data_IF_906421805676
#
_entry.id   IF_906421805676
#
_cell.length_a   1.000
_cell.length_b   1.000
_cell.length_c   1.000
_cell.angle_alpha   90.00
_cell.angle_beta   90.00
_cell.angle_gamma   90.00
#
_symmetry.space_group_name_H-M   'P 1'
#
loop_
_entity.id
_entity.type
_entity.pdbx_description
1 polymer ?
#
# COMPACT_ATOMS: atom_id res chain seq x y z
N UNK A 1 12.47 -12.88 1.49
CA UNK A 1 11.72 -12.57 0.78
C UNK A 1 10.47 -13.07 1.08
N UNK A 2 10.70 -15.25 1.36
CA UNK A 2 9.85 -15.82 1.53
C UNK A 2 8.41 -15.41 2.34
N UNK A 3 8.99 -14.96 3.38
CA UNK A 3 7.97 -15.11 4.75
C UNK A 3 6.46 -14.24 4.23
N UNK A 4 6.68 -13.28 3.61
CA UNK A 4 5.50 -12.29 3.18
C UNK A 4 4.63 -13.03 2.00
N UNK A 5 5.25 -13.74 1.68
CA UNK A 5 4.36 -14.34 0.02
C UNK A 5 3.47 -15.38 1.35
N UNK A 6 4.47 -16.01 2.31
CA UNK A 6 3.83 -17.68 2.58
C UNK A 6 2.31 -17.10 3.37
N UNK A 7 2.60 -15.96 4.34
CA UNK A 7 1.71 -15.07 5.00
C UNK A 7 0.45 -14.54 4.41
N UNK A 8 0.53 -13.93 3.21
CA UNK A 8 -0.23 -13.29 2.36
C UNK A 8 -1.24 -14.78 1.77
N UNK A 9 -0.27 -15.62 1.61
CA UNK A 9 -1.08 -16.93 1.47
C UNK A 9 -2.08 -17.50 2.24
N UNK A 10 -1.69 -17.37 3.34
CA UNK A 10 -2.71 -18.15 4.32
C UNK A 10 -4.36 -17.21 4.48
N UNK A 11 -4.06 -15.52 4.48
CA UNK A 11 -4.90 -15.26 4.25
C UNK A 11 -5.98 -15.08 3.32
N UNK A 12 -5.40 -15.33 1.97
CA UNK A 12 -6.01 -15.63 0.76
C UNK A 12 -6.85 -17.34 1.08
N UNK A 13 -6.04 -17.50 1.23
CA UNK A 13 -6.67 -19.22 1.66
C UNK A 13 -7.86 -19.13 2.77
N UNK A 14 -7.98 -18.53 3.97
CA UNK A 14 -9.00 -17.83 4.46
C UNK A 14 -9.94 -17.52 3.86
N UNK A 15 -9.94 -16.56 3.38
CA UNK A 15 -10.94 -15.31 2.70
C UNK A 15 -11.63 -16.15 1.41
N UNK A 16 -11.22 -16.64 1.11
CA UNK A 16 -11.02 -17.48 -0.43
C UNK A 16 -12.23 -18.79 -0.38
N UNK A 17 -11.30 -19.25 0.53
CA UNK A 17 -11.78 -21.44 0.51
C UNK A 17 -12.15 -21.01 1.99
N UNK A 18 -12.29 -20.84 2.80
CA UNK A 18 -12.87 -20.79 4.36
C UNK A 18 -14.34 -19.84 4.30
N UNK A 19 -13.81 -18.83 3.75
CA UNK A 19 -15.13 -18.11 4.04
C UNK A 19 -15.69 -17.72 3.02
N UNK A 20 -15.33 -17.93 1.95
CA UNK A 20 -16.25 -18.15 0.19
C UNK A 20 -16.43 -16.65 -0.22
N UNK A 21 -15.61 -15.97 -0.23
CA UNK A 21 -15.91 -14.29 0.01
C UNK A 21 -15.82 -14.25 -1.31
N UNK A 22 -16.81 -14.05 -2.32
CA UNK A 22 -16.55 -13.29 -3.57
C UNK A 22 -16.62 -12.15 -3.72
N UNK A 23 -16.43 -11.14 -3.00
CA UNK A 23 -16.35 -9.87 -3.10
C UNK A 23 -15.48 -9.22 -1.67
N UNK A 24 -14.29 -8.54 -1.54
CA UNK A 24 -13.91 -7.80 -0.55
C UNK A 24 -13.69 -6.58 -0.73
N UNK A 25 -13.82 -5.64 -0.08
CA UNK A 25 -13.71 -4.02 0.16
C UNK A 25 -12.58 -4.10 1.32
N UNK A 26 -11.56 -2.78 1.12
CA UNK A 26 -10.25 -2.73 1.69
C UNK A 26 -10.33 -1.54 1.70
N UNK A 27 -10.12 -1.16 3.36
CA UNK A 27 -10.66 0.71 3.39
C UNK A 27 -9.09 1.41 3.29
N UNK A 28 -8.01 0.20 3.85
CA UNK A 28 -6.77 1.15 4.15
C UNK A 28 -5.84 0.35 3.31
N UNK A 29 -5.33 0.49 2.07
CA UNK A 29 -3.97 -0.09 1.42
C UNK A 29 -3.14 0.08 1.74
N UNK A 30 -2.25 -0.05 0.81
CA UNK A 30 -0.60 -0.40 1.38
C UNK A 30 0.31 -1.89 0.68
N UNK A 31 0.87 -2.03 1.22
CA UNK A 31 2.08 -3.08 0.55
C UNK A 31 1.32 -4.61 0.94
N UNK A 32 0.38 -4.90 1.92
CA UNK A 32 0.29 -6.42 2.26
C UNK A 32 -1.03 -6.63 1.50
N UNK A 33 -2.07 -4.88 2.05
CA UNK A 33 -3.52 -5.46 1.40
C UNK A 33 -3.55 -5.41 -0.20
N UNK A 34 -2.82 -4.38 -0.65
CA UNK A 34 -2.80 -4.54 -2.00
C UNK A 34 -2.58 -6.04 -2.58
N UNK A 35 -1.13 -6.48 -1.99
CA UNK A 35 -0.97 -7.86 -2.78
C UNK A 35 -2.06 -9.00 -1.92
N UNK A 36 -2.63 -8.81 -1.20
CA UNK A 36 -4.04 -9.95 -1.13
C UNK A 36 -5.56 -9.22 -2.17
N UNK A 37 -5.23 -7.71 -2.27
CA UNK A 37 -7.03 -7.70 -3.45
C UNK A 37 -5.44 -8.19 -4.42
N UNK A 38 -4.73 -8.48 -5.08
CA UNK A 38 -4.37 -8.73 -6.15
C UNK A 38 -4.35 -10.29 -6.19
N UNK A 39 -4.01 -11.02 -5.08
CA UNK A 39 -4.16 -12.81 -5.24
C UNK A 39 -6.14 -12.93 -5.10
N UNK A 40 -6.82 -12.32 -4.52
CA UNK A 40 -8.60 -12.56 -4.65
C UNK A 40 -8.32 -11.81 -6.05
N UNK A 41 -8.26 -11.06 -6.73
CA UNK A 41 -8.16 -10.63 -8.18
C UNK A 41 -8.31 -11.48 -8.89
N UNK A 42 -6.62 -12.35 -8.59
CA UNK A 42 -6.35 -13.55 -9.50
C UNK A 42 -7.38 -14.99 -9.62
N UNK A 43 -8.10 -14.96 -8.07
CA UNK A 43 -8.97 -16.05 -8.01
C UNK A 43 -10.13 -15.68 -8.73
N UNK A 44 -10.63 -14.56 -9.45
CA UNK A 44 -11.79 -13.97 -10.17
C UNK A 44 -12.81 -13.54 -8.91
N UNK A 45 -12.44 -12.99 -7.74
CA UNK A 45 -12.64 -12.39 -7.15
C UNK A 45 -13.44 -10.91 -7.31
N UNK A 46 -14.20 -10.13 -6.41
CA UNK A 46 -14.05 -8.60 -7.02
C UNK A 46 -13.09 -7.89 -5.63
N UNK A 47 -12.53 -7.04 -5.80
CA UNK A 47 -11.89 -6.05 -4.72
C UNK A 47 -12.03 -4.59 -5.28
N UNK A 48 -12.31 -4.13 -4.15
CA UNK A 48 -12.93 -2.41 -3.69
C UNK A 48 -11.44 -2.56 -3.22
N UNK A 49 -10.42 -1.28 -3.70
CA UNK A 49 -9.17 -1.06 -2.91
C UNK A 49 -9.47 0.69 -2.76
N UNK A 50 -9.10 0.76 -1.72
CA UNK A 50 -8.84 2.32 -0.92
C UNK A 50 -7.79 2.43 -0.23
N UNK A 51 -7.31 3.92 -0.57
CA UNK A 51 -6.00 4.27 0.26
C UNK A 51 -5.94 6.01 0.28
N UNK A 52 -6.20 6.44 1.34
CA UNK A 52 -5.80 8.22 1.28
C UNK A 52 -4.65 8.63 0.81
N UNK A 53 -3.57 7.89 0.47
CA UNK A 53 -2.13 7.44 0.20
C UNK A 53 -2.16 7.49 -1.49
N UNK A 54 -1.72 8.25 -2.08
CA UNK A 54 -1.53 8.50 -3.56
C UNK A 54 -0.57 6.90 -4.15
N UNK A 55 0.58 6.83 -3.60
CA UNK A 55 1.24 6.20 -3.83
C UNK A 55 0.34 4.65 -3.85
N UNK A 56 -0.37 4.53 -2.69
CA UNK A 56 -1.31 3.17 -2.35
C UNK A 56 -2.25 2.85 -3.93
N UNK A 57 -2.69 4.68 -3.79
CA UNK A 57 -4.16 4.42 -4.83
C UNK A 57 -3.61 3.99 -6.33
N UNK A 58 -2.49 4.58 -6.53
CA UNK A 58 -1.63 4.21 -7.80
C UNK A 58 -1.44 2.91 -7.97
N UNK A 59 -1.37 2.45 -6.87
CA UNK A 59 -0.75 0.91 -6.74
C UNK A 59 -1.47 0.42 -6.93
N UNK A 60 -2.70 0.39 -6.63
CA UNK A 60 -3.90 -0.27 -6.90
C UNK A 60 -4.03 0.00 -8.22
N UNK A 61 -4.51 1.35 -8.70
CA UNK A 61 -4.68 1.47 -10.47
C UNK A 61 -4.42 0.60 -11.16
N UNK A 62 -2.54 0.47 -11.18
CA UNK A 62 -1.75 -0.38 -11.78
C UNK A 62 -2.09 -2.12 -11.71
N UNK A 63 -2.61 -2.57 -10.15
CA UNK A 63 -2.78 -4.23 -10.22
C UNK A 63 -4.22 -4.68 -9.72
N UNK A 64 -5.05 -3.77 -9.32
CA UNK A 64 -6.21 -4.00 -8.96
C UNK A 64 -7.37 -3.70 -9.99
N UNK A 65 -7.23 -2.35 -10.61
CA UNK A 65 -8.02 -1.80 -11.14
C UNK A 65 -7.72 -2.28 -12.72
N UNK A 66 -6.67 -2.47 -13.03
CA UNK A 66 -5.66 -2.70 -14.15
C UNK A 66 -5.85 -4.20 -14.84
N UNK A 67 -6.43 -4.33 -15.83
CA UNK A 67 -7.66 -5.19 -16.87
C UNK A 67 -6.72 -6.09 -17.61
N UNK A 68 -5.26 -5.46 -17.94
CA UNK A 68 -4.44 -5.75 -19.21
C UNK A 68 -4.11 -5.19 -20.00
N UNK A 69 -3.87 -3.91 -19.49
CA UNK A 69 -2.76 -2.73 -20.00
C UNK A 69 -1.65 -2.75 -19.21
N UNK A 70 -0.81 -3.10 -20.18
CA UNK A 70 0.71 -3.30 -19.83
C UNK A 70 1.45 -1.95 -20.11
N UNK A 71 2.90 -2.01 -19.82
CA UNK A 71 3.78 -0.94 -20.13
C UNK A 71 5.03 -1.35 -20.77
N UNK A 72 4.64 -1.24 -21.79
CA UNK A 72 5.57 -1.76 -23.26
C UNK A 72 6.70 -1.51 -23.32
N UNK A 73 7.61 -2.31 -24.43
CA UNK A 73 8.91 -1.84 -24.59
C UNK A 73 9.17 -0.25 -24.69
N UNK A 74 8.40 0.07 -26.11
CA UNK A 74 8.54 1.50 -26.70
C UNK A 74 8.28 2.50 -25.64
N UNK A 75 7.37 2.51 -25.00
CA UNK A 75 6.88 3.38 -23.89
C UNK A 75 8.27 3.00 -22.57
N UNK A 76 8.76 2.12 -22.24
CA UNK A 76 9.67 2.22 -21.43
C UNK A 76 10.90 2.79 -21.83
N UNK A 77 11.14 2.61 -23.08
CA UNK A 77 12.48 3.23 -23.57
C UNK A 77 12.52 4.90 -23.65
N UNK A 78 10.76 5.14 -23.70
CA UNK A 78 11.12 6.76 -24.26
C UNK A 78 10.47 7.22 -22.50
N UNK A 79 10.53 5.96 -21.26
CA UNK A 79 10.55 7.09 -20.19
C UNK A 79 12.14 6.99 -19.73
N UNK A 80 13.72 6.09 -20.14
CA UNK A 80 14.40 5.77 -19.51
C UNK A 80 15.60 6.68 -20.13
N UNK A 81 15.19 7.21 -22.00
CA UNK A 81 16.17 7.34 -22.65
C UNK A 81 16.41 8.79 -22.02
N UNK A 82 17.36 9.61 -22.56
CA UNK A 82 18.09 10.33 -22.56
C UNK A 82 18.04 11.20 -20.86
N UNK A 83 18.12 10.26 -19.83
CA UNK A 83 17.68 10.64 -18.32
C UNK A 83 19.67 10.84 -18.22
N UNK A 84 19.91 12.08 -17.74
CA UNK A 84 21.59 12.47 -17.63
C UNK A 84 21.63 13.09 -16.09
N UNK A 85 22.82 13.54 -15.86
CA UNK A 85 22.49 14.59 -14.77
C UNK A 85 22.30 15.77 -14.93
N UNK A 86 21.18 16.48 -14.32
CA UNK A 86 21.10 17.51 -14.11
C UNK A 86 21.95 18.59 -13.11
N UNK A 87 21.75 19.68 -13.52
CA UNK A 87 22.66 21.12 -12.60
C UNK A 87 22.16 20.95 -11.23
N UNK A 88 20.36 20.62 -11.09
CA UNK A 88 19.77 20.76 -9.66
C UNK A 88 18.94 19.87 -9.88
N UNK A 89 18.12 19.42 -8.56
CA UNK A 89 16.93 18.80 -8.69
C UNK A 89 15.51 19.22 -8.48
N UNK A 90 15.02 18.85 -8.92
CA UNK A 90 13.48 19.51 -8.94
C UNK A 90 12.62 18.99 -7.55
N UNK A 91 13.08 18.10 -7.19
CA UNK A 91 12.74 17.16 -5.99
C UNK A 91 14.14 17.11 -4.95
N UNK A 92 14.23 17.92 -4.33
CA UNK A 92 15.63 17.59 -3.54
C UNK A 92 15.38 16.91 -2.59
N UNK A 93 13.63 16.53 -1.19
CA UNK A 93 13.69 15.51 -1.08
C UNK A 93 13.76 14.02 -1.43
N UNK A 94 14.57 13.91 -2.84
CA UNK A 94 14.76 12.36 -3.12
C UNK A 94 15.92 12.64 -2.62
N UNK A 95 16.93 12.73 -2.42
CA UNK A 95 18.17 12.80 -2.52
C UNK A 95 18.18 12.35 -0.09
N UNK A 96 17.52 12.36 0.51
CA UNK A 96 17.34 11.75 1.45
C UNK A 96 16.55 10.36 1.23
N UNK A 97 16.30 10.33 0.10
CA UNK A 97 15.83 8.61 -0.30
C UNK A 97 16.85 7.89 -0.33
N UNK A 98 17.39 8.28 -1.20
CA UNK A 98 18.73 7.63 -2.05
C UNK A 98 20.01 8.29 -2.19
N UNK A 99 21.04 8.18 -2.88
CA UNK A 99 22.21 8.83 -3.12
C UNK A 99 21.89 9.43 -4.43
N UNK A 100 22.46 11.16 -4.05
CA UNK A 100 22.13 11.83 -4.63
C UNK A 100 22.61 11.70 -6.20
N UNK A 101 23.33 11.09 -6.69
CA UNK A 101 23.24 10.63 -8.02
C UNK A 101 22.06 9.85 -8.79
N UNK A 102 21.84 9.11 -7.48
CA UNK A 102 20.69 8.23 -7.89
C UNK A 102 19.44 8.75 -7.96
N UNK A 103 19.32 10.25 -7.32
CA UNK A 103 17.97 11.06 -6.99
C UNK A 103 18.09 11.62 -8.35
N UNK A 104 19.03 11.81 -9.25
CA UNK A 104 18.92 12.36 -10.59
C UNK A 104 18.01 11.56 -11.96
N UNK A 105 17.93 10.34 -11.21
CA UNK A 105 17.60 9.31 -12.38
C UNK A 105 15.79 9.63 -11.65
N UNK A 106 15.61 9.45 -10.35
CA UNK A 106 14.03 9.41 -10.66
C UNK A 106 13.69 10.98 -10.33
N UNK A 107 14.01 11.58 -10.30
CA UNK A 107 13.82 13.66 -10.80
C UNK A 107 13.74 13.06 -11.87
N UNK A 108 14.09 12.97 -13.47
CA UNK A 108 13.65 13.00 -14.37
C UNK A 108 12.52 12.06 -14.62
N UNK A 109 12.97 10.77 -14.46
CA UNK A 109 11.93 9.72 -14.24
C UNK A 109 10.29 10.12 -14.03
N UNK A 110 9.67 10.74 -12.99
CA UNK A 110 8.95 10.70 -12.83
C UNK A 110 7.89 12.21 -13.32
N UNK A 111 8.04 13.25 -13.66
CA UNK A 111 7.92 14.01 -15.15
C UNK A 111 6.94 12.99 -15.61
N UNK A 112 8.12 12.26 -16.35
CA UNK A 112 7.80 11.48 -17.76
C UNK A 112 6.59 10.39 -17.33
N UNK A 113 6.46 9.57 -16.24
CA UNK A 113 5.41 8.57 -15.47
C UNK A 113 4.53 9.42 -15.49
N UNK A 114 4.30 10.88 -15.31
CA UNK A 114 3.06 11.57 -15.14
C UNK A 114 2.44 11.72 -16.02
N UNK A 115 3.25 12.08 -17.51
CA UNK A 115 2.37 11.50 -18.76
C UNK A 115 2.08 10.58 -19.48
N UNK A 116 1.82 9.27 -18.88
CA UNK A 116 1.47 8.00 -18.77
C UNK A 116 -0.31 7.88 -18.56
N UNK A 117 -1.14 7.26 -19.39
CA UNK A 117 -2.46 6.60 -18.87
C UNK A 117 -2.28 6.10 -17.67
N UNK A 118 -3.28 6.07 -16.92
CA UNK A 118 -3.67 5.79 -15.55
C UNK A 118 -2.91 4.80 -14.94
N UNK A 119 -3.58 3.71 -15.93
CA UNK A 119 -2.97 2.49 -15.74
C UNK A 119 -1.81 1.92 -15.63
N UNK A 120 -0.89 2.40 -16.61
CA UNK A 120 0.61 2.13 -17.30
C UNK A 120 1.14 2.95 -16.17
N UNK A 121 0.55 4.26 -15.77
CA UNK A 121 1.40 5.36 -14.40
C UNK A 121 1.43 4.56 -12.97
N UNK A 122 0.53 3.44 -13.18
CA UNK A 122 0.47 2.81 -12.03
C UNK A 122 1.54 1.58 -11.66
N UNK A 123 1.65 1.03 -12.54
CA UNK A 123 2.76 0.45 -13.17
C UNK A 123 4.11 0.93 -12.81
N UNK A 124 4.11 1.74 -13.58
CA UNK A 124 5.88 2.81 -13.46
C UNK A 124 5.73 3.21 -12.52
N UNK A 125 5.01 3.55 -11.39
CA UNK A 125 5.48 3.80 -9.87
C UNK A 125 5.71 3.10 -9.05
N UNK A 126 4.81 1.46 -9.46
CA UNK A 126 4.94 0.65 -7.84
C UNK A 126 6.98 0.49 -8.71
N UNK A 127 7.39 0.09 -9.97
CA UNK A 127 8.64 -0.60 -10.42
C UNK A 127 9.31 0.52 -10.05
N UNK A 128 9.48 1.98 -10.19
CA UNK A 128 10.47 2.85 -10.34
C UNK A 128 10.48 2.70 -8.18
N UNK A 129 9.19 2.65 -7.44
CA UNK A 129 9.27 2.85 -6.37
C UNK A 129 10.68 0.90 -5.58
N UNK A 130 10.06 0.01 -6.65
CA UNK A 130 10.91 -0.93 -6.21
C UNK A 130 12.76 -0.74 -7.08
N UNK A 131 12.75 0.18 -8.04
CA UNK A 131 13.87 0.63 -8.43
C UNK A 131 14.85 1.10 -6.92
N UNK A 132 13.87 2.49 -6.94
CA UNK A 132 14.27 3.22 -5.58
C UNK A 132 15.11 2.24 -4.03
N UNK A 133 14.09 1.48 -3.97
CA UNK A 133 14.67 0.44 -2.83
C UNK A 133 15.74 -0.28 -3.27
N UNK A 134 15.83 -0.92 -4.23
CA UNK A 134 17.26 -1.51 -4.65
C UNK A 134 17.85 -0.72 -4.66
N UNK A 135 18.18 0.67 -5.15
CA UNK A 135 19.18 1.99 -4.61
C UNK A 135 19.65 1.94 -3.63
N UNK A 136 18.84 1.91 -2.65
CA UNK A 136 18.91 1.64 -1.42
C UNK A 136 19.53 0.83 -0.65
N UNK A 137 19.31 -0.25 -0.94
CA UNK A 137 20.06 -1.23 -0.41
C UNK A 137 21.21 -1.55 -0.87
N UNK A 138 21.73 -1.62 -2.32
CA UNK A 138 23.27 -1.34 -2.56
C UNK A 138 24.19 -0.19 -2.36
N UNK A 139 23.62 0.99 -1.74
CA UNK A 139 23.88 1.87 -1.10
C UNK A 139 24.53 1.07 0.10
N UNK A 140 23.99 0.40 1.06
CA UNK A 140 24.53 0.13 2.13
C UNK A 140 25.01 -1.24 1.97
N UNK A 141 25.44 -2.37 0.56
CA UNK A 141 25.85 -3.29 0.83
C UNK A 141 27.44 -3.44 0.74
N UNK A 142 28.01 -4.74 0.79
CA UNK A 142 29.19 -4.67 0.43
C UNK A 142 29.10 -4.82 -1.24
N UNK A 143 28.22 -4.84 -1.76
CA UNK A 143 28.57 -5.58 -3.10
C UNK A 143 28.19 -4.28 -4.01
N UNK A 144 27.74 -3.12 -3.55
CA UNK A 144 27.92 -1.88 -4.37
C UNK A 144 28.59 -2.10 -5.75
N UNK A 145 29.85 -2.90 -6.00
CA UNK A 145 30.54 -3.55 -7.35
C UNK A 145 30.05 -3.73 -8.19
N UNK A 146 28.55 -4.54 -7.68
CA UNK A 146 27.68 -5.55 -8.65
C UNK A 146 26.76 -4.75 -9.49
N UNK A 147 26.25 -3.66 -8.90
CA UNK A 147 25.22 -2.56 -8.73
C UNK A 147 25.23 -2.42 -10.24
N UNK A 148 23.26 -2.89 -10.19
CA UNK A 148 23.14 -2.70 -11.62
C UNK A 148 22.89 -0.80 -12.44
N UNK A 149 22.75 -0.68 -13.65
CA UNK A 149 22.42 0.65 -13.81
C UNK A 149 20.85 1.03 -13.68
N UNK A 150 20.31 1.85 -12.95
CA UNK A 150 19.23 1.80 -12.58
C UNK A 150 17.94 1.87 -13.79
N UNK A 151 18.16 2.14 -14.92
CA UNK A 151 17.36 2.20 -16.09
C UNK A 151 16.93 0.43 -16.25
N UNK A 152 18.15 -0.70 -16.20
CA UNK A 152 18.12 -1.81 -16.41
C UNK A 152 16.95 -2.07 -15.28
N UNK A 153 17.73 -2.09 -13.87
CA UNK A 153 16.59 -2.15 -12.67
C UNK A 153 15.16 -1.59 -12.75
N UNK A 154 14.97 -0.65 -13.43
CA UNK A 154 13.59 -0.36 -13.64
C UNK A 154 12.95 -0.48 -14.49
N UNK A 155 13.47 -1.66 -15.54
CA UNK A 155 12.89 -1.91 -16.72
C UNK A 155 12.55 -3.83 -16.55
N UNK A 156 13.49 -3.95 -15.75
CA UNK A 156 13.18 -5.31 -14.81
C UNK A 156 11.88 -5.20 -13.64
N UNK A 157 12.13 -4.10 -13.18
CA UNK A 157 10.85 -4.27 -12.32
C UNK A 157 9.41 -3.54 -13.11
N UNK A 158 9.29 -3.58 -13.74
CA UNK A 158 8.15 -3.06 -15.12
C UNK A 158 7.77 -4.54 -15.52
N UNK A 159 8.91 -5.27 -16.13
CA UNK A 159 8.61 -6.30 -16.40
C UNK A 159 7.86 -7.16 -15.35
N UNK A 160 8.44 -7.14 -14.00
CA UNK A 160 7.92 -8.56 -12.87
C UNK A 160 6.09 -7.28 -12.14
N UNK A 161 6.34 -6.43 -12.65
CA UNK A 161 4.73 -5.45 -12.23
C UNK A 161 3.84 -6.28 -13.61
N UNK A 162 4.37 -5.54 -15.01
CA UNK A 162 3.69 -6.40 -16.13
C UNK A 162 3.29 -7.91 -15.72
N UNK A 163 4.01 -9.04 -15.36
CA UNK A 163 3.58 -10.47 -14.88
C UNK A 163 2.71 -10.40 -13.92
N UNK A 164 2.22 -9.20 -12.88
CA UNK A 164 0.87 -9.44 -12.46
C UNK A 164 -0.01 -9.03 -12.69
N UNK A 165 0.23 -7.82 -13.82
CA UNK A 165 -1.73 -7.22 -14.31
C UNK A 165 -2.42 -9.00 -14.66
N UNK A 166 -3.70 -9.00 -14.20
CA UNK A 166 -4.31 -10.16 -14.77
C UNK A 166 -5.31 -9.22 -15.34
N UNK A 167 -6.25 -9.75 -16.47
CA UNK A 167 -7.63 -9.84 -16.51
C UNK A 167 -8.69 -10.60 -15.65
N UNK A 168 -8.33 -11.74 -14.53
CA UNK A 168 -9.27 -12.03 -13.58
C UNK A 168 -9.66 -11.37 -12.69
N UNK A 169 -11.17 -11.51 -12.31
CA UNK A 169 -11.85 -10.89 -11.40
C UNK A 169 -12.24 -9.31 -12.01
N UNK A 170 -12.82 -8.31 -10.80
CA UNK A 170 -13.06 -7.07 -11.10
C UNK A 170 -12.50 -6.43 -10.12
N UNK A 171 -11.76 -5.21 -10.58
CA UNK A 171 -10.87 -4.43 -9.55
C UNK A 171 -11.40 -3.02 -9.80
N UNK A 172 -11.82 -2.05 -8.20
CA UNK A 172 -12.11 -0.88 -8.25
C UNK A 172 -10.53 -0.33 -7.45
N UNK A 173 -10.01 0.77 -7.76
CA UNK A 173 -9.34 1.79 -6.70
C UNK A 173 -9.71 2.96 -6.32
N UNK A 174 -9.69 3.51 -5.33
CA UNK A 174 -10.33 4.30 -4.73
C UNK A 174 -9.42 5.34 -4.00
N UNK A 175 -9.73 6.68 -3.94
CA UNK A 175 -8.37 7.31 -2.70
C UNK A 175 -9.50 8.31 -2.34
N UNK A 176 -10.43 7.89 -1.29
CA UNK A 176 -11.26 8.71 -0.62
C UNK A 176 -10.80 8.42 1.14
N UNK A 177 -11.55 9.48 2.51
CA UNK A 177 -11.82 8.47 3.65
C UNK A 177 -12.40 7.78 4.10
N UNK A 178 -11.72 6.36 4.46
CA UNK A 178 -11.71 5.20 4.84
C UNK A 178 -13.45 5.11 5.21
N UNK A 179 -14.17 6.28 6.09
CA UNK A 179 -15.39 6.12 6.40
C UNK A 179 -16.71 6.04 5.64
N UNK A 180 -16.11 7.56 4.53
CA UNK A 180 -17.06 7.40 3.29
C UNK A 180 -16.76 6.41 2.31
N UNK A 181 -15.50 5.83 1.92
CA UNK A 181 -15.51 4.19 1.34
C UNK A 181 -16.79 3.47 1.47
N UNK A 182 -16.12 3.28 3.21
CA UNK A 182 -16.97 2.14 3.64
C UNK A 182 -18.95 1.89 3.36
N UNK A 183 -19.01 3.62 3.40
CA UNK A 183 -20.19 4.09 3.01
C UNK A 183 -21.02 3.68 1.48
N UNK A 184 -20.07 4.11 0.56
CA UNK A 184 -20.37 4.15 -0.64
C UNK A 184 -20.23 2.47 -1.06
N UNK A 185 -19.50 1.79 -0.62
CA UNK A 185 -18.62 0.22 -1.09
C UNK A 185 -19.89 -0.92 -0.71
N UNK A 186 -19.79 -1.41 -1.33
CA UNK A 186 -20.48 -2.94 -0.88
C UNK A 186 -19.48 -4.23 -1.48
N UNK A 187 -19.22 -4.74 -0.37
CA UNK A 187 -18.63 -6.33 -0.77
C UNK A 187 -19.40 -7.32 0.72
N UNK A 188 -18.37 -8.62 0.23
CA UNK A 188 -19.14 -9.83 1.21
C UNK A 188 -18.49 -9.86 1.97
N UNK A 189 -17.15 -8.86 2.37
CA UNK A 189 -16.28 -8.59 3.63
C UNK A 189 -15.90 -7.52 3.17
N UNK A 190 -15.59 -6.88 4.79
CA UNK A 190 -14.56 -5.47 4.83
C UNK A 190 -12.99 -6.12 5.34
N UNK A 191 -12.03 -6.30 4.67
CA UNK A 191 -10.65 -6.67 5.78
C UNK A 191 -10.12 -5.13 5.70
N UNK A 192 -9.44 -5.42 6.83
CA UNK A 192 -8.81 -3.95 7.98
C UNK A 192 -7.53 -4.56 8.13
N UNK A 193 -6.54 -3.82 8.10
CA UNK A 193 -5.43 -3.63 9.07
C UNK A 193 -5.18 -1.75 9.13
N UNK A 194 -5.86 -1.87 10.67
CA UNK A 194 -6.13 -0.55 10.64
C UNK A 194 -4.62 0.36 11.21
N UNK A 195 -4.84 1.66 10.50
CA UNK A 195 -3.84 2.64 10.61
C UNK A 195 -3.00 3.08 11.94
N UNK A 196 -1.64 3.19 12.12
CA UNK A 196 -1.12 3.22 13.25
C UNK A 196 -1.87 4.72 13.99
N UNK A 197 -2.07 4.56 15.37
CA UNK A 197 -2.51 5.71 16.65
C UNK A 197 -1.61 6.72 15.89
N UNK A 198 0.23 6.41 15.91
CA UNK A 198 1.09 7.34 15.64
C UNK A 198 0.77 8.39 14.27
N UNK A 199 0.20 8.06 13.33
CA UNK A 199 -0.49 8.38 12.18
C UNK A 199 0.41 8.56 10.91
N UNK A 200 0.43 9.64 10.12
CA UNK A 200 1.08 9.47 8.88
C UNK A 200 2.19 10.62 9.55
N UNK A 201 2.44 11.66 10.19
CA UNK A 201 2.88 12.63 10.67
C UNK A 201 3.94 12.75 11.38
N UNK A 202 4.10 11.55 12.06
CA UNK A 202 5.78 11.19 12.95
C UNK A 202 6.62 10.92 12.43
N UNK A 203 6.54 9.94 11.04
CA UNK A 203 7.72 9.85 10.19
C UNK A 203 8.46 10.62 9.40
N UNK A 204 7.60 12.23 9.65
CA UNK A 204 8.47 13.26 8.99
C UNK A 204 9.02 14.02 9.65
N UNK A 205 8.36 14.00 11.36
CA UNK A 205 8.84 15.06 11.96
C UNK A 205 10.56 14.76 12.77
N UNK A 206 10.45 13.63 12.47
CA UNK A 206 12.04 12.81 13.26
C UNK A 206 13.23 13.53 12.48
N UNK A 207 13.28 13.89 11.33
CA UNK A 207 14.55 14.57 10.59
C UNK A 207 15.06 13.06 10.41
N UNK A 208 14.95 11.86 10.29
CA UNK A 208 15.06 10.53 9.60
C UNK A 208 14.95 10.62 8.24
N UNK A 209 15.89 9.74 7.58
CA UNK A 209 15.21 9.41 6.19
C UNK A 209 13.74 9.02 6.19
N UNK A 210 12.78 9.37 5.17
CA UNK A 210 11.59 9.26 5.12
C UNK A 210 11.46 7.95 4.70
N UNK A 211 10.78 7.06 5.55
CA UNK A 211 11.01 5.35 5.28
C UNK A 211 9.39 5.47 5.38
N UNK A 212 9.18 4.34 4.69
CA UNK A 212 7.55 4.07 4.71
C UNK A 212 6.69 5.16 3.84
N UNK A 213 5.75 4.94 4.46
CA UNK A 213 4.35 5.55 3.50
C UNK A 213 4.96 7.40 3.01
N UNK A 214 5.59 7.93 3.72
CA UNK A 214 5.68 9.16 3.09
C UNK A 214 6.91 9.03 2.04
N UNK A 215 7.78 8.41 2.44
CA UNK A 215 8.97 8.41 1.44
C UNK A 215 8.19 7.96 -0.33
N UNK A 216 7.43 7.17 0.15
CA UNK A 216 6.66 6.67 -0.81
C UNK A 216 5.66 7.83 -1.78
N UNK A 217 4.97 8.22 -0.67
CA UNK A 217 4.31 9.67 -1.71
C UNK A 217 5.15 10.93 -1.91
N UNK A 218 6.43 11.10 -1.73
CA UNK A 218 7.57 11.60 -1.94
C UNK A 218 7.75 11.77 -3.55
N UNK A 219 8.17 9.90 -3.74
CA UNK A 219 8.51 9.53 -4.91
C UNK A 219 7.06 9.61 -5.92
N UNK A 220 5.88 9.53 -5.67
CA UNK A 220 4.71 9.42 -6.32
C UNK A 220 4.09 10.59 -6.81
N UNK A 221 4.52 11.63 -5.68
CA UNK A 221 3.92 13.04 -5.89
C UNK A 221 4.88 13.94 -5.86
N UNK A 222 5.69 13.99 -5.75
CA UNK A 222 6.95 14.95 -6.04
C UNK A 222 7.37 15.32 -4.53
N UNK A 223 7.86 16.85 -4.56
CA UNK A 223 8.26 17.66 -3.16
C UNK A 223 7.03 17.73 -2.27
N UNK A 224 7.44 17.53 -1.28
CA UNK A 224 6.06 17.39 0.10
C UNK A 224 5.23 18.40 0.49
N UNK A 225 6.23 19.39 0.18
CA UNK A 225 5.51 20.83 0.01
C UNK A 225 4.03 21.15 -0.97
N UNK A 226 3.82 20.57 -1.86
CA UNK A 226 3.06 20.75 -2.81
C UNK A 226 1.81 20.06 -2.81
N UNK A 227 1.96 18.64 -1.29
CA UNK A 227 0.48 18.14 -1.23
C UNK A 227 0.61 18.05 0.19
N UNK A 228 1.62 18.09 1.52
CA UNK A 228 1.83 17.58 2.24
C UNK A 228 0.38 18.11 3.24
N UNK A 229 0.15 19.49 3.28
CA UNK A 229 -0.90 20.21 3.38
C UNK A 229 -2.19 20.01 3.67
N UNK A 230 -2.47 19.74 2.22
CA UNK A 230 -3.89 18.53 1.53
C UNK A 230 -3.75 17.55 2.64
N UNK A 231 -3.01 16.48 2.22
CA UNK A 231 -3.06 15.28 3.26
C UNK A 231 -2.82 15.55 4.73
N UNK A 232 -2.64 16.26 5.02
CA UNK A 232 -2.61 16.73 6.68
C UNK A 232 -4.30 16.89 6.74
N UNK A 233 -4.93 17.58 5.96
CA UNK A 233 -6.23 18.36 5.73
C UNK A 233 -6.85 17.36 6.18
N UNK A 234 -6.82 16.82 5.11
CA UNK A 234 -7.64 15.35 4.38
C UNK A 234 -7.42 14.26 5.59
N UNK A 235 -6.49 14.14 6.36
CA UNK A 235 -6.54 13.06 7.42
C UNK A 235 -7.01 13.63 9.13
N UNK A 236 -6.83 14.76 9.17
CA UNK A 236 -7.32 15.33 10.29
C UNK A 236 -8.60 15.34 11.15
N UNK A 237 -8.56 14.55 12.30
CA UNK A 237 -9.35 13.75 12.95
C UNK A 237 -9.99 12.19 12.69
N UNK A 238 -9.54 11.89 11.15
CA UNK A 238 -9.37 10.55 11.11
C UNK A 238 -8.38 9.59 10.91
N UNK A 239 -8.36 8.47 10.34
CA UNK A 239 -7.36 7.85 9.82
C UNK A 239 -6.02 7.89 9.38
N UNK A 240 -4.87 8.21 9.89
CA UNK A 240 -3.60 8.82 9.77
C UNK A 240 -3.15 9.81 10.41
N UNK A 241 -4.34 10.00 11.10
CA UNK A 241 -3.98 11.60 12.13
C UNK A 241 -3.09 10.99 13.36
N UNK A 242 -2.98 11.60 13.91
CA UNK A 242 -1.54 11.20 15.13
C UNK A 242 -3.05 11.57 16.27
N UNK A 243 -3.48 10.14 17.13
CA UNK A 243 -3.58 10.31 18.25
C UNK A 243 -3.33 10.18 19.80
N UNK A 244 -3.55 11.49 20.46
CA UNK A 244 -2.78 11.45 21.89
C UNK A 244 -2.97 10.74 22.83
N UNK A 245 -4.43 10.20 22.53
CA UNK A 245 -5.02 9.03 23.60
C UNK A 245 -5.42 7.72 22.96
N UNK A 246 -5.54 6.70 23.53
CA UNK A 246 -5.71 5.20 23.23
C UNK A 246 -7.09 5.22 22.75
N UNK A 247 -8.39 5.77 24.09
CA UNK A 247 -9.55 6.04 24.29
C UNK A 247 -9.99 7.12 22.80
N UNK A 248 -9.29 8.07 22.04
CA UNK A 248 -9.61 8.98 21.32
C UNK A 248 -9.89 8.00 19.78
N UNK A 249 -8.98 7.24 19.91
CA UNK A 249 -8.50 6.44 18.54
C UNK A 249 -9.18 5.50 18.13
N UNK A 250 -9.99 4.46 19.52
CA UNK A 250 -10.80 3.30 19.62
C UNK A 250 -11.83 4.02 19.63
N UNK A 251 -12.36 5.37 19.90
CA UNK A 251 -13.42 5.99 19.90
C UNK A 251 -13.88 6.08 18.03
N UNK A 252 -12.66 6.77 17.02
CA UNK A 252 -12.79 6.62 16.25
C UNK A 252 -12.90 5.37 15.10
N UNK A 253 -12.14 4.37 15.75
CA UNK A 253 -12.37 2.93 15.51
C UNK A 253 -13.90 2.74 15.83
N UNK A 254 -15.10 3.03 16.57
CA UNK A 254 -16.05 2.46 17.15
C UNK A 254 -16.69 3.21 15.87
N UNK A 255 -16.41 4.69 15.73
CA UNK A 255 -17.29 5.15 14.88
C UNK A 255 -17.19 4.43 13.41
N UNK A 256 -15.89 4.12 12.97
CA UNK A 256 -15.70 4.11 11.25
C UNK A 256 -16.54 2.48 11.04
N UNK A 257 -16.57 1.71 12.22
CA UNK A 257 -17.29 0.15 12.50
C UNK A 257 -18.51 0.72 12.56
N UNK A 258 -19.04 1.32 12.95
CA UNK A 258 -20.68 2.09 13.36
C UNK A 258 -21.11 1.96 11.58
N UNK A 259 -20.67 3.29 10.50
CA UNK A 259 -20.23 2.92 9.10
C UNK A 259 -20.48 1.96 8.59
N UNK A 260 -19.52 0.91 8.90
CA UNK A 260 -19.40 -0.40 8.44
C UNK A 260 -20.19 -1.57 8.37
N UNK A 261 -21.26 -1.28 9.54
CA UNK A 261 -22.11 -2.02 10.13
C UNK A 261 -23.24 -2.99 8.75
N UNK A 262 -22.77 -2.63 7.74
CA UNK A 262 -23.57 -3.53 6.43
C UNK A 262 -23.04 -4.44 6.12
N UNK A 263 -21.40 -4.21 6.06
CA UNK A 263 -20.89 -5.41 5.70
C UNK A 263 -21.13 -6.70 6.35
N UNK A 264 -22.10 -7.74 5.89
CA UNK A 264 -21.60 -9.58 6.36
C UNK A 264 -20.51 -9.77 6.77
N UNK A 265 -19.67 -9.61 6.42
CA UNK A 265 -17.80 -10.29 7.46
C UNK A 265 -16.84 -9.03 7.26
N UNK A 266 -16.22 -8.62 8.35
CA UNK A 266 -15.37 -8.02 8.90
C UNK A 266 -14.19 -9.31 9.30
N UNK A 267 -13.02 -9.08 8.57
CA UNK A 267 -11.77 -9.28 9.11
C UNK A 267 -10.91 -8.46 9.23
N UNK A 268 -10.04 -8.39 10.71
CA UNK A 268 -9.05 -7.66 11.10
C UNK A 268 -8.03 -8.61 10.54
N UNK A 269 -6.67 -7.99 10.28
CA UNK A 269 -5.36 -8.97 10.40
C UNK A 269 -4.72 -7.37 11.48
N UNK A 270 -4.33 -7.91 12.78
CA UNK A 270 -3.69 -7.57 13.96
C UNK A 270 -2.62 -7.69 14.53
N UNK A 271 -1.52 -7.23 14.80
CA UNK A 271 -0.89 -7.10 15.88
C UNK A 271 -1.35 -7.48 17.03
N UNK A 272 -0.48 -8.46 18.03
CA UNK A 272 -0.70 -8.94 19.29
C UNK A 272 -1.01 -7.58 20.02
N UNK A 273 -0.26 -6.12 20.19
CA UNK A 273 -0.51 -5.47 20.75
C UNK A 273 -1.91 -4.43 20.94
N UNK A 274 -2.39 -4.98 19.28
CA UNK A 274 -3.64 -4.21 18.87
C UNK A 274 -5.18 -5.23 19.38
N UNK A 275 -4.52 -5.82 19.54
CA UNK A 275 -5.80 -7.65 19.05
C UNK A 275 -6.33 -7.37 20.55
N UNK A 276 -6.67 -7.05 21.99
CA UNK A 276 -7.33 -6.92 22.86
C UNK A 276 -8.04 -6.07 22.50
N UNK A 277 -7.95 -4.91 22.67
CA UNK A 277 -8.61 -3.70 22.29
C UNK A 277 -9.58 -3.37 21.09
N UNK A 278 -9.06 -4.36 20.06
CA UNK A 278 -9.46 -3.97 18.51
C UNK A 278 -10.97 -5.38 18.66
N UNK A 279 -10.60 -6.68 19.64
CA UNK A 279 -11.38 -7.64 19.94
C UNK A 279 -12.55 -6.45 21.12
N UNK A 280 -12.15 -6.14 22.23
CA UNK A 280 -13.29 -5.26 22.49
C UNK A 280 -14.70 -4.20 22.18
N UNK A 281 -13.57 -3.39 21.22
CA UNK A 281 -14.52 -2.51 20.02
C UNK A 281 -15.48 -3.44 19.44
N UNK A 282 -14.92 -4.47 18.92
CA UNK A 282 -15.83 -5.76 17.50
C UNK A 282 -16.49 -6.10 18.14
N UNK A 283 -16.53 -6.51 19.54
CA UNK A 283 -17.65 -7.41 21.06
C UNK A 283 -19.13 -6.10 20.82
N UNK A 284 -18.67 -4.86 20.57
CA UNK A 284 -19.71 -4.02 21.14
C UNK A 284 -20.81 -4.05 20.04
N UNK A 285 -20.54 -4.39 18.59
CA UNK A 285 -21.74 -4.15 17.34
C UNK A 285 -21.36 -6.14 16.83
N UNK A 286 -20.55 -6.83 17.25
CA UNK A 286 -21.41 -8.14 16.76
C UNK A 286 -19.87 -8.91 17.36
N UNK A 287 -20.64 -10.77 17.63
CA UNK A 287 -19.82 -11.86 17.89
C UNK A 287 -18.80 -12.10 17.16
N UNK A 288 -17.33 -11.91 17.81
CA UNK A 288 -16.66 -12.80 16.93
C UNK A 288 -16.81 -13.81 16.86
N UNK A 289 -16.92 -14.87 15.78
CA UNK A 289 -16.81 -15.99 14.96
C UNK A 289 -15.56 -17.10 15.06
N UNK A 290 -14.30 -15.93 14.45
CA UNK A 290 -13.29 -17.28 14.58
C UNK A 290 -12.40 -16.03 15.19
N UNK A 291 -11.07 -16.63 15.35
CA UNK A 291 -9.69 -15.70 15.67
C UNK A 291 -8.67 -17.05 15.54
N UNK A 292 -7.99 -16.70 14.12
CA UNK A 292 -6.66 -17.19 13.54
C UNK A 292 -5.73 -16.66 14.15
N UNK A 293 -4.53 -17.13 14.38
CA UNK A 293 -3.20 -17.14 15.27
C UNK A 293 -2.00 -17.56 14.21
N UNK A 294 -1.31 -16.38 13.58
CA UNK A 294 -0.21 -17.03 12.24
C UNK A 294 0.92 -16.30 12.76
N UNK A 295 2.14 -17.40 13.69
CA UNK A 295 3.11 -17.00 13.90
C UNK A 295 3.87 -16.79 12.81
N UNK A 296 4.57 -15.37 12.47
CA UNK A 296 5.76 -15.49 11.51
C UNK A 296 7.08 -15.28 11.80
N UNK A 297 6.97 -15.48 12.80
CA UNK A 297 8.32 -15.02 13.73
C UNK A 297 9.89 -15.70 13.31
N UNK A 298 9.39 -17.13 12.51
CA UNK A 298 10.45 -17.87 12.35
C UNK A 298 10.87 -17.67 11.03
N UNK A 299 9.88 -17.23 9.69
CA UNK A 299 9.93 -17.16 8.30
C UNK A 299 10.57 -15.09 8.22
N UNK A 300 10.18 -14.28 9.04
CA UNK A 300 10.47 -12.87 8.65
C UNK A 300 10.78 -11.80 9.90
N UNK A 301 11.39 -12.36 11.09
CA UNK A 301 12.06 -11.95 12.33
C UNK A 301 10.68 -11.06 12.72
N UNK A 302 9.40 -11.78 13.16
CA UNK A 302 8.93 -11.22 14.29
C UNK A 302 7.84 -10.63 14.33
N UNK A 303 6.67 -11.17 13.41
CA UNK A 303 5.54 -10.83 13.74
C UNK A 303 4.19 -12.21 14.33
N UNK A 304 3.53 -11.44 15.31
CA UNK A 304 2.76 -12.74 15.77
C UNK A 304 1.19 -11.72 15.31
N UNK A 305 0.35 -12.17 14.30
CA UNK A 305 -0.40 -11.91 13.74
C UNK A 305 -1.80 -12.48 13.93
N UNK A 306 -2.86 -11.84 14.05
CA UNK A 306 -4.39 -12.25 14.84
C UNK A 306 -5.28 -11.83 13.66
N UNK A 307 -5.92 -13.01 12.82
CA UNK A 307 -6.97 -12.63 11.76
C UNK A 307 -8.35 -13.17 12.63
N UNK A 308 -8.96 -11.64 13.52
CA UNK A 308 -10.55 -11.76 13.78
C UNK A 308 -11.27 -11.41 12.87
N UNK A 309 -12.35 -12.48 12.85
CA UNK A 309 -13.29 -12.53 12.13
C UNK A 309 -14.68 -12.12 12.76
N UNK A 310 -15.62 -11.26 12.63
CA UNK A 310 -17.01 -10.93 13.21
C UNK A 310 -17.65 -11.54 12.02
N UNK A 311 -18.83 -11.84 12.26
CA UNK A 311 -19.82 -11.90 11.22
C UNK A 311 -21.45 -11.27 11.81
N UNK A 312 -21.96 -10.98 10.99
CA UNK A 312 -23.25 -10.36 11.03
C UNK A 312 -24.53 -11.00 11.69
#
# INVERSE_FOLDING_TARGET
MSGVKEYVGAEVMLLSKVLKLESVAVPFGGRNPTWLGWWMKTLGKSVHMNDILHFSYMDAVGLIENEGFLLDGDTLGALVDGIGEPKQLSNPELARLVPMQDAYFFDQLRPRIEKLPARQKGIAIRAGYNTMRYAQVMDSSRFVNLRMPLEKVFAREVEEVNKRVTPSGKGEAHMEEAGAFVGNVRASALYMQLPSMAGLSTEYAAGARPRGPLGREIWARGPSKTWMPELKAAVKGTFGDRFTSREAYFKMVSEFLEKASDYPVWVFNLEESEYPDVLRTVMQFRKPKAVHRFDTREASGGYMSYFLIAEK
#
